data_IF_731742043716
#
_entry.id   IF_731742043716
#
_cell.length_a   1.000
_cell.length_b   1.000
_cell.length_c   1.000
_cell.angle_alpha   90.00
_cell.angle_beta   90.00
_cell.angle_gamma   90.00
#
_symmetry.space_group_name_H-M   'P 1'
#
loop_
_entity.id
_entity.type
_entity.pdbx_description
1 polymer ?
#
# COMPACT_ATOMS: atom_id res chain seq x y z
N UNK A 1 -31.02 5.31 -61.88
CA UNK A 1 -29.06 5.57 -62.20
C UNK A 1 -28.79 5.73 -61.16
N UNK A 2 -27.64 5.37 -60.46
CA UNK A 2 -26.57 5.84 -59.40
C UNK A 2 -27.32 4.47 -58.36
N UNK A 3 -26.66 3.83 -58.10
CA UNK A 3 -26.52 2.98 -56.61
C UNK A 3 -25.17 3.39 -55.87
N UNK A 4 -25.76 3.38 -54.47
CA UNK A 4 -24.77 4.28 -53.64
C UNK A 4 -24.76 3.00 -52.07
N UNK A 5 -23.50 2.44 -51.99
CA UNK A 5 -23.23 1.42 -50.79
C UNK A 5 -23.54 2.59 -49.65
N UNK A 6 -23.68 1.19 -48.41
CA UNK A 6 -22.85 1.01 -47.39
C UNK A 6 -23.54 0.90 -45.88
N UNK A 7 -23.45 -0.49 -45.57
CA UNK A 7 -23.29 -0.75 -44.14
C UNK A 7 -23.05 -2.18 -44.41
N UNK A 8 -21.82 -2.35 -43.56
CA UNK A 8 -21.38 -4.18 -42.87
C UNK A 8 -20.74 -3.25 -41.78
N UNK A 9 -21.31 -3.27 -40.72
CA UNK A 9 -20.51 -3.24 -39.51
C UNK A 9 -19.65 -4.05 -39.17
N UNK A 10 -18.39 -3.89 -38.98
CA UNK A 10 -17.55 -5.07 -38.32
C UNK A 10 -17.29 -4.57 -36.70
N UNK A 11 -17.22 -5.20 -35.71
CA UNK A 11 -17.06 -4.79 -34.58
C UNK A 11 -15.57 -5.41 -34.33
N UNK A 12 -15.01 -4.78 -33.45
CA UNK A 12 -13.45 -4.94 -33.15
C UNK A 12 -13.79 -5.06 -31.60
N UNK A 13 -13.79 -6.25 -31.26
CA UNK A 13 -12.79 -6.73 -29.65
C UNK A 13 -11.41 -6.43 -29.92
N UNK A 14 -10.94 -5.17 -29.24
CA UNK A 14 -9.90 -5.11 -29.17
C UNK A 14 -9.41 -5.85 -27.98
N UNK A 15 -8.81 -7.27 -27.74
CA UNK A 15 -8.35 -8.11 -26.83
C UNK A 15 -7.18 -6.96 -26.35
N UNK A 16 -7.26 -7.01 -24.51
CA UNK A 16 -6.14 -6.85 -24.51
C UNK A 16 -4.86 -7.65 -24.38
N UNK A 17 -4.09 -8.08 -24.90
CA UNK A 17 -3.11 -8.64 -24.97
C UNK A 17 -1.57 -7.81 -24.86
N UNK A 18 -1.13 -7.62 -23.75
CA UNK A 18 -0.13 -6.74 -22.99
C UNK A 18 0.26 -6.91 -21.58
N UNK A 19 0.17 -7.99 -21.34
CA UNK A 19 1.08 -8.20 -19.90
C UNK A 19 1.47 -9.87 -20.55
N UNK A 20 2.38 -9.58 -20.98
CA UNK A 20 3.10 -11.26 -21.61
C UNK A 20 4.21 -11.53 -20.09
N UNK A 21 4.09 -12.30 -19.24
CA UNK A 21 4.32 -13.17 -18.60
C UNK A 21 5.94 -14.30 -19.56
N UNK A 22 6.94 -13.43 -19.70
CA UNK A 22 7.91 -14.10 -20.60
C UNK A 22 9.19 -13.51 -19.88
N UNK A 23 9.29 -14.64 -18.42
CA UNK A 23 10.46 -14.99 -17.48
C UNK A 23 11.30 -15.55 -17.90
N UNK A 24 12.39 -15.35 -19.55
CA UNK A 24 13.73 -15.93 -19.30
C UNK A 24 14.54 -15.13 -20.32
N UNK A 25 15.35 -14.02 -19.76
CA UNK A 25 16.31 -12.84 -19.85
C UNK A 25 16.23 -11.69 -19.69
N UNK A 26 15.88 -11.33 -18.28
CA UNK A 26 15.79 -9.73 -17.95
C UNK A 26 17.24 -9.78 -17.19
N UNK A 27 17.66 -8.59 -17.21
CA UNK A 27 19.20 -8.36 -16.63
C UNK A 27 18.95 -8.79 -14.94
N UNK A 28 19.94 -9.13 -14.19
CA UNK A 28 20.22 -9.77 -13.26
C UNK A 28 19.56 -8.60 -12.22
N UNK A 29 18.64 -9.01 -11.41
CA UNK A 29 17.72 -8.84 -10.45
C UNK A 29 18.51 -7.15 -9.58
N UNK A 30 18.74 -6.19 -9.85
CA UNK A 30 19.21 -5.27 -8.56
C UNK A 30 19.15 -5.89 -7.43
N UNK A 31 18.49 -6.58 -6.58
CA UNK A 31 18.86 -7.01 -5.49
C UNK A 31 19.94 -8.25 -5.06
N UNK A 32 20.51 -8.79 -6.42
CA UNK A 32 21.67 -9.54 -6.24
C UNK A 32 22.79 -8.75 -6.32
N UNK A 33 23.67 -9.60 -5.14
CA UNK A 33 24.80 -9.03 -5.70
C UNK A 33 25.62 -9.75 -7.11
N UNK A 34 26.76 -9.62 -7.60
CA UNK A 34 27.24 -9.79 -8.58
C UNK A 34 27.76 -11.72 -8.61
N UNK A 35 27.71 -11.91 -7.65
CA UNK A 35 28.06 -13.23 -7.20
C UNK A 35 26.58 -14.23 -6.62
N UNK A 36 25.57 -13.49 -6.61
CA UNK A 36 24.28 -13.91 -6.74
C UNK A 36 23.41 -13.93 -5.23
N UNK A 37 24.42 -13.40 -4.65
CA UNK A 37 23.93 -13.06 -3.05
C UNK A 37 22.98 -12.30 -2.61
N UNK A 38 22.75 -11.82 -2.04
CA UNK A 38 21.71 -10.75 -1.24
C UNK A 38 22.61 -10.03 -0.98
N UNK A 39 22.14 -8.72 -1.66
CA UNK A 39 22.66 -7.20 -0.72
C UNK A 39 22.72 -7.08 0.96
N UNK A 40 24.44 -7.16 1.59
CA UNK A 40 24.38 -7.03 2.10
C UNK A 40 24.02 -5.43 2.97
N UNK A 41 22.90 -5.97 4.44
CA UNK A 41 22.44 -4.48 5.00
C UNK A 41 23.54 -3.74 6.13
N UNK A 42 24.71 -2.79 5.63
CA UNK A 42 25.40 -2.46 6.29
C UNK A 42 24.41 -1.18 7.23
N UNK A 43 23.94 -1.70 8.44
CA UNK A 43 23.85 -0.76 9.85
C UNK A 43 24.44 -1.05 10.54
N UNK A 44 25.38 -0.41 10.50
CA UNK A 44 26.24 -0.47 12.12
C UNK A 44 25.40 0.21 12.82
N UNK A 45 25.20 -0.93 13.70
CA UNK A 45 24.59 -0.48 15.24
C UNK A 45 25.66 -0.69 15.94
N UNK A 46 25.92 0.23 17.27
CA UNK A 46 27.02 -0.06 18.51
C UNK A 46 26.84 -1.24 19.19
N UNK A 47 28.65 -1.52 19.29
CA UNK A 47 28.50 -3.13 19.84
C UNK A 47 28.77 -2.35 21.15
N UNK A 48 28.11 -2.85 22.10
CA UNK A 48 28.18 -2.87 24.14
C UNK A 48 27.81 -3.92 24.26
N UNK A 49 28.95 -4.79 24.56
CA UNK A 49 29.06 -5.35 25.62
C UNK A 49 28.40 -6.37 27.25
N UNK A 50 28.94 -6.85 27.20
CA UNK A 50 28.51 -8.20 28.17
C UNK A 50 27.66 -7.74 29.54
N UNK A 51 27.06 -8.99 29.78
CA UNK A 51 26.33 -8.85 31.23
C UNK A 51 25.91 -9.98 31.42
N UNK A 52 26.79 -11.06 32.11
CA UNK A 52 26.04 -12.64 32.68
C UNK A 52 25.50 -11.85 33.97
N UNK A 53 24.22 -12.30 33.88
CA UNK A 53 23.44 -12.61 34.99
C UNK A 53 22.71 -14.02 35.36
N UNK A 54 22.81 -14.93 36.23
CA UNK A 54 23.00 -16.31 36.62
C UNK A 54 21.55 -16.29 37.44
N UNK A 55 21.28 -17.92 36.54
CA UNK A 55 19.99 -18.22 37.31
C UNK A 55 20.02 -18.31 39.22
N UNK A 56 18.67 -18.37 39.75
CA UNK A 56 18.38 -18.37 41.21
C UNK A 56 16.95 -18.98 40.89
N UNK A 57 16.76 -20.06 41.62
CA UNK A 57 15.40 -20.64 41.59
C UNK A 57 14.79 -20.31 42.63
N UNK A 58 13.44 -20.85 43.39
CA UNK A 58 12.58 -20.85 44.37
C UNK A 58 11.29 -21.04 43.92
N UNK A 59 10.93 -22.40 44.01
CA UNK A 59 9.69 -22.60 44.53
C UNK A 59 9.16 -22.00 45.90
N UNK A 60 7.68 -22.04 45.61
CA UNK A 60 7.00 -22.00 46.84
C UNK A 60 5.85 -22.83 46.44
N UNK A 61 5.24 -23.49 47.52
CA UNK A 61 3.82 -24.39 47.35
C UNK A 61 2.76 -22.98 48.70
N UNK A 62 1.49 -23.69 47.81
CA UNK A 62 0.71 -23.79 49.13
C UNK A 62 -0.60 -22.08 49.82
N UNK A 63 -1.21 -22.71 49.71
CA UNK A 63 -2.44 -21.53 50.85
C UNK A 63 -3.60 -20.89 49.93
N UNK A 64 -4.73 -21.62 50.04
CA UNK A 64 -6.22 -21.01 49.86
C UNK A 64 -6.76 -20.05 50.99
N UNK A 65 -7.61 -19.48 50.40
CA UNK A 65 -8.49 -18.32 51.18
C UNK A 65 -9.20 -17.61 50.56
N UNK A 66 -10.48 -17.04 50.65
CA UNK A 66 -10.92 -16.15 49.39
C UNK A 66 -11.48 -14.84 50.55
N UNK A 67 -11.91 -13.69 49.70
CA UNK A 67 -12.98 -12.96 49.68
C UNK A 67 -13.54 -11.75 49.25
N UNK A 68 -14.28 -11.97 48.13
CA UNK A 68 -15.26 -11.28 47.40
C UNK A 68 -14.16 -9.64 47.85
N UNK A 69 -14.20 -9.05 46.84
CA UNK A 69 -14.22 -7.37 47.06
C UNK A 69 -14.91 -7.17 45.26
N UNK A 70 -15.93 -6.49 45.07
CA UNK A 70 -16.14 -6.31 43.76
C UNK A 70 -15.40 -5.10 43.47
N UNK A 71 -14.06 -5.32 42.93
CA UNK A 71 -13.37 -3.97 42.40
C UNK A 71 -13.74 -3.69 40.76
N UNK A 72 -14.77 -2.14 41.03
CA UNK A 72 -15.04 -1.53 39.72
C UNK A 72 -14.33 -1.55 38.85
N UNK A 73 -14.29 -2.47 37.84
CA UNK A 73 -13.14 -2.50 36.48
C UNK A 73 -13.06 -1.60 35.98
N UNK A 74 -12.73 0.04 36.58
CA UNK A 74 -12.48 0.41 35.52
C UNK A 74 -12.27 0.18 34.12
N UNK A 75 -13.22 0.38 33.36
CA UNK A 75 -13.18 0.05 31.87
C UNK A 75 -12.10 1.24 31.37
N UNK A 76 -11.09 0.26 30.61
CA UNK A 76 -9.99 1.46 30.34
C UNK A 76 -10.65 1.91 29.17
N UNK A 77 -10.34 3.59 28.82
CA UNK A 77 -11.26 4.80 27.88
C UNK A 77 -10.46 3.85 26.63
N UNK A 78 -11.72 3.20 25.88
CA UNK A 78 -11.00 2.81 24.78
C UNK A 78 -10.71 3.76 24.01
N UNK A 79 -9.22 4.22 23.16
CA UNK A 79 -9.06 5.12 22.69
C UNK A 79 -9.72 5.64 21.31
N UNK A 80 -9.43 6.73 20.99
CA UNK A 80 -11.06 7.12 20.26
C UNK A 80 -10.93 6.34 19.31
N UNK A 81 -12.66 5.85 18.69
CA UNK A 81 -12.34 5.13 17.57
C UNK A 81 -12.01 5.58 15.86
N UNK A 82 -10.72 4.81 15.82
CA UNK A 82 -10.26 5.62 14.53
C UNK A 82 -10.66 5.03 13.33
N UNK A 83 -12.01 4.58 13.49
CA UNK A 83 -13.29 4.84 12.26
C UNK A 83 -13.86 6.21 11.86
N UNK A 84 -13.32 6.96 13.15
CA UNK A 84 -14.35 8.33 13.34
C UNK A 84 -13.65 9.33 12.62
N UNK A 85 -14.60 10.34 11.53
CA UNK A 85 -13.94 11.20 10.91
C UNK A 85 -13.42 12.34 11.70
N UNK A 86 -12.17 12.86 10.68
CA UNK A 86 -11.36 13.18 10.79
C UNK A 86 -11.91 14.88 10.76
N UNK A 87 -11.93 15.64 11.74
CA UNK A 87 -12.54 17.44 11.87
C UNK A 87 -11.87 18.12 10.76
N UNK A 88 -12.63 18.52 9.76
CA UNK A 88 -12.11 19.41 8.79
C UNK A 88 -11.48 19.22 8.05
N UNK A 89 -11.68 17.70 7.91
CA UNK A 89 -11.13 17.35 6.31
C UNK A 89 -12.79 16.99 5.13
N UNK A 90 -12.07 17.85 3.87
CA UNK A 90 -12.82 18.32 2.75
C UNK A 90 -12.24 17.20 1.38
N UNK A 91 -12.67 16.78 0.42
CA UNK A 91 -12.45 16.23 -0.75
C UNK A 91 -12.93 16.68 -1.85
N UNK A 92 -12.02 16.64 -3.59
CA UNK A 92 -13.19 16.53 -4.23
C UNK A 92 -12.73 16.15 -5.27
N UNK A 93 -13.52 15.97 -6.29
CA UNK A 93 -13.72 15.21 -7.50
C UNK A 93 -12.67 15.94 -8.69
N UNK A 94 -11.85 14.84 -9.44
CA UNK A 94 -11.35 15.47 -10.83
C UNK A 94 -12.20 14.89 -11.74
N UNK A 95 -12.47 15.03 -13.12
CA UNK A 95 -12.79 14.24 -14.18
C UNK A 95 -11.57 13.05 -15.03
N UNK A 96 -12.42 11.71 -15.02
CA UNK A 96 -11.16 10.61 -15.73
C UNK A 96 -12.16 10.18 -16.80
N UNK A 97 -11.05 9.56 -17.62
CA UNK A 97 -11.80 8.76 -18.58
C UNK A 97 -12.14 7.29 -17.85
N UNK A 98 -12.83 6.60 -17.60
CA UNK A 98 -13.32 5.98 -16.92
C UNK A 98 -12.92 4.34 -17.83
N UNK A 99 -12.47 3.31 -16.95
CA UNK A 99 -12.55 2.34 -17.57
C UNK A 99 -13.85 1.43 -17.03
N UNK A 100 -13.93 0.14 -17.65
CA UNK A 100 -14.77 -0.60 -17.43
C UNK A 100 -14.90 -1.73 -16.37
N UNK A 101 -13.69 -1.94 -16.01
CA UNK A 101 -13.56 -3.28 -14.60
C UNK A 101 -14.48 -2.89 -13.45
N UNK A 102 -14.54 -3.61 -12.48
CA UNK A 102 -15.06 -3.46 -11.34
C UNK A 102 -14.18 -3.46 -10.21
N UNK A 103 -13.58 -2.11 -9.98
CA UNK A 103 -12.63 -2.48 -8.62
C UNK A 103 -12.46 -3.01 -7.59
N UNK A 104 -14.03 -4.03 -7.27
CA UNK A 104 -13.93 -4.48 -5.91
C UNK A 104 -13.25 -5.83 -5.84
N UNK A 105 -13.37 -6.63 -7.41
CA UNK A 105 -13.38 -7.50 -7.65
C UNK A 105 -11.92 -7.71 -8.79
N UNK A 106 -11.04 -6.14 -8.94
CA UNK A 106 -9.89 -6.38 -9.85
C UNK A 106 -8.79 -6.40 -9.20
N UNK A 107 -8.00 -7.78 -9.42
CA UNK A 107 -6.75 -7.72 -8.87
C UNK A 107 -5.82 -6.45 -8.98
N UNK A 108 -5.39 -5.75 -9.56
CA UNK A 108 -4.52 -4.71 -9.86
C UNK A 108 -5.31 -3.23 -8.72
N UNK A 109 -6.25 -3.48 -8.72
CA UNK A 109 -6.99 -1.99 -7.36
C UNK A 109 -7.34 -2.38 -6.41
N UNK A 110 -7.52 -4.03 -6.31
CA UNK A 110 -8.13 -4.25 -4.69
C UNK A 110 -7.02 -5.15 -4.16
N UNK A 111 -6.08 -4.44 -3.02
CA UNK A 111 -5.07 -5.16 -2.85
C UNK A 111 -5.42 -6.74 -2.00
N UNK A 112 -6.52 -6.39 -1.13
CA UNK A 112 -7.11 -7.71 -0.47
C UNK A 112 -7.52 -8.80 -1.31
N UNK A 113 -7.07 -9.00 -2.84
CA UNK A 113 -7.32 -9.97 -3.87
C UNK A 113 -6.10 -10.54 -3.42
N UNK A 114 -5.20 -9.91 -3.67
CA UNK A 114 -4.01 -10.45 -3.93
C UNK A 114 -3.29 -11.60 -2.65
N UNK A 115 -3.77 -11.60 -1.32
CA UNK A 115 -3.38 -11.96 -0.55
C UNK A 115 -1.80 -11.52 -0.21
N UNK A 116 -1.03 -12.42 0.74
CA UNK A 116 0.39 -11.64 1.24
C UNK A 116 0.97 -12.73 2.08
N UNK A 117 2.12 -13.01 1.83
CA UNK A 117 2.84 -14.40 2.92
C UNK A 117 3.89 -13.92 4.14
N UNK A 118 4.26 -13.63 4.93
CA UNK A 118 5.99 -13.19 5.39
C UNK A 118 6.67 -13.50 4.99
N UNK A 119 7.29 -13.04 4.70
CA UNK A 119 8.94 -13.59 3.98
C UNK A 119 10.03 -13.13 5.11
N UNK A 120 11.21 -14.01 5.15
CA UNK A 120 12.32 -14.15 6.23
C UNK A 120 13.65 -12.72 5.60
N UNK A 121 12.45 -11.69 5.11
CA UNK A 121 13.73 -10.32 4.46
C UNK A 121 14.26 -9.61 5.61
N UNK A 122 14.94 -8.39 5.55
CA UNK A 122 15.76 -7.24 6.18
C UNK A 122 14.56 -6.82 6.34
N UNK A 123 14.03 -6.20 7.90
CA UNK A 123 13.18 -5.25 8.50
C UNK A 123 13.33 -3.75 8.22
N UNK A 124 14.13 -3.30 7.15
CA UNK A 124 14.59 -1.66 7.29
C UNK A 124 14.58 -1.51 6.11
N UNK A 125 15.22 -0.25 5.87
CA UNK A 125 15.45 -0.09 4.12
C UNK A 125 16.63 -0.44 3.39
N UNK A 126 16.85 -0.67 2.38
CA UNK A 126 18.10 -1.24 1.72
C UNK A 126 18.06 -0.40 0.53
N UNK A 127 19.61 0.02 0.36
CA UNK A 127 20.48 0.53 -0.46
C UNK A 127 20.47 -0.60 -1.77
N UNK A 128 19.72 0.08 -3.25
CA UNK A 128 19.69 -0.53 -4.58
C UNK A 128 20.48 0.77 -5.56
N UNK A 129 21.08 0.24 -6.37
CA UNK A 129 21.69 1.05 -7.98
C UNK A 129 20.82 1.37 -8.26
N UNK A 130 21.40 2.09 -9.43
CA UNK A 130 20.64 2.95 -10.83
C UNK A 130 20.03 4.04 -10.67
N UNK A 131 19.11 4.89 -11.11
CA UNK A 131 18.83 6.41 -11.12
C UNK A 131 17.32 6.59 -9.88
N UNK A 132 17.62 8.04 -9.51
CA UNK A 132 16.58 8.06 -8.74
C UNK A 132 15.08 8.56 -9.16
N UNK A 133 14.60 8.71 -9.24
CA UNK A 133 13.30 9.70 -9.58
C UNK A 133 12.73 10.76 -8.12
N UNK A 134 12.92 11.83 -8.49
CA UNK A 134 12.81 12.93 -7.59
C UNK A 134 11.56 12.82 -7.58
N UNK A 135 10.65 12.77 -8.44
CA UNK A 135 8.74 12.89 -8.49
C UNK A 135 8.02 11.58 -7.65
N UNK A 136 8.85 10.55 -7.45
CA UNK A 136 8.34 9.36 -6.74
C UNK A 136 7.69 9.70 -5.82
N UNK A 137 6.43 8.94 -5.25
CA UNK A 137 5.65 8.95 -3.71
C UNK A 137 6.88 8.92 -2.91
N UNK A 138 6.95 9.99 -1.79
CA UNK A 138 7.66 10.21 -0.57
C UNK A 138 7.19 9.33 0.73
N UNK A 139 7.15 8.30 0.75
CA UNK A 139 6.60 7.25 2.01
C UNK A 139 6.85 7.41 3.11
N UNK A 140 8.01 8.25 3.41
CA UNK A 140 8.08 8.82 4.69
C UNK A 140 6.52 9.89 5.36
N UNK A 141 6.31 10.17 4.35
CA UNK A 141 5.45 11.67 4.73
C UNK A 141 3.64 10.79 4.49
N UNK A 142 4.13 9.32 4.12
CA UNK A 142 2.74 8.87 5.37
C UNK A 142 2.38 9.17 6.54
N UNK A 143 3.52 9.69 7.77
CA UNK A 143 3.30 10.04 9.13
C UNK A 143 3.17 11.38 9.26
N UNK A 144 2.05 11.76 10.10
CA UNK A 144 2.34 13.28 10.05
C UNK A 144 3.11 14.20 10.64
N UNK A 145 4.76 13.40 11.33
CA UNK A 145 5.40 14.37 11.83
C UNK A 145 7.24 13.74 10.84
N UNK A 146 6.66 13.05 9.30
CA UNK A 146 7.53 12.58 8.28
C UNK A 146 8.52 11.62 8.78
N UNK A 147 8.42 11.24 9.83
CA UNK A 147 9.26 9.96 10.24
C UNK A 147 9.45 9.00 9.54
N UNK A 148 10.89 8.15 9.41
CA UNK A 148 11.13 7.24 9.01
C UNK A 148 10.48 6.14 9.15
N UNK A 149 9.70 5.20 8.84
CA UNK A 149 9.10 3.79 9.40
C UNK A 149 9.85 2.99 9.91
N UNK A 150 9.40 2.57 11.00
CA UNK A 150 9.67 1.12 11.49
C UNK A 150 9.27 0.16 10.69
N UNK A 151 10.08 -0.66 10.14
CA UNK A 151 9.30 -1.97 9.36
C UNK A 151 8.67 -3.12 10.40
N UNK A 152 7.45 -3.28 11.02
CA UNK A 152 7.22 -4.52 11.87
C UNK A 152 7.45 -5.74 11.18
N UNK A 153 6.99 -5.70 9.87
CA UNK A 153 6.87 -7.12 8.64
C UNK A 153 7.05 -6.65 7.95
N UNK A 154 7.49 -7.36 6.52
CA UNK A 154 7.57 -7.98 5.12
C UNK A 154 7.14 -8.66 4.29
N UNK A 155 6.73 -8.57 3.05
CA UNK A 155 5.66 -10.13 2.69
C UNK A 155 5.87 -9.94 1.10
N UNK A 156 5.72 -10.67 0.63
CA UNK A 156 5.03 -11.26 -0.72
C UNK A 156 3.64 -11.08 -1.28
N UNK A 157 3.37 -10.12 -2.83
CA UNK A 157 2.19 -10.43 -3.04
C UNK A 157 1.58 -11.37 -4.02
N UNK A 158 0.41 -12.12 -4.30
CA UNK A 158 0.46 -13.15 -5.00
C UNK A 158 0.33 -12.50 -6.93
N UNK A 159 0.91 -13.22 -7.75
CA UNK A 159 0.60 -12.05 -8.58
C UNK A 159 -0.97 -12.21 -8.86
N UNK A 160 -1.83 -12.13 -9.99
CA UNK A 160 -3.23 -12.08 -10.78
C UNK A 160 -3.18 -12.81 -11.84
N UNK A 161 -4.22 -14.38 -11.62
CA UNK A 161 -4.27 -14.96 -12.92
C UNK A 161 -5.94 -14.53 -13.70
N UNK A 162 -5.21 -13.68 -14.43
CA UNK A 162 -6.50 -13.37 -15.43
C UNK A 162 -7.47 -14.52 -16.17
N UNK A 163 -7.11 -15.50 -16.64
CA UNK A 163 -7.73 -16.23 -16.96
C UNK A 163 -8.95 -17.36 -16.12
N UNK A 164 -8.52 -16.87 -14.62
CA UNK A 164 -9.38 -17.34 -13.78
C UNK A 164 -9.90 -16.19 -13.10
N UNK A 165 -9.95 -14.93 -12.84
CA UNK A 165 -9.58 -14.08 -12.57
C UNK A 165 -9.63 -14.30 -10.57
N UNK A 166 -8.36 -14.58 -9.98
CA UNK A 166 -8.17 -15.46 -9.27
C UNK A 166 -6.72 -14.96 -8.84
N UNK A 167 -6.14 -14.90 -7.62
CA UNK A 167 -4.53 -15.27 -7.05
C UNK A 167 -3.59 -16.13 -7.64
N UNK A 168 -2.75 -15.60 -8.16
CA UNK A 168 -1.67 -16.72 -9.04
C UNK A 168 -0.54 -17.04 -8.07
N UNK A 169 0.60 -16.90 -8.40
CA UNK A 169 2.03 -17.67 -8.38
C UNK A 169 2.96 -16.04 -7.12
N UNK A 170 3.42 -16.27 -6.09
CA UNK A 170 3.91 -15.13 -5.22
C UNK A 170 4.82 -15.00 -6.56
N UNK A 171 4.90 -12.93 -6.02
CA UNK A 171 6.05 -12.30 -6.72
C UNK A 171 6.98 -12.60 -6.19
N UNK A 172 8.13 -12.89 -6.25
CA UNK A 172 9.59 -12.99 -5.78
C UNK A 172 10.85 -12.22 -6.27
N UNK A 173 10.22 -11.25 -7.41
CA UNK A 173 11.30 -10.44 -8.08
C UNK A 173 10.40 -9.04 -8.12
N UNK A 174 10.59 -7.91 -6.62
CA UNK A 174 11.18 -7.83 -5.60
C UNK A 174 11.15 -9.32 -4.69
N UNK A 175 12.39 -9.33 -4.42
CA UNK A 175 11.89 -10.51 -2.81
C UNK A 175 10.81 -9.86 -1.99
N UNK A 176 10.62 -8.61 -1.68
CA UNK A 176 9.71 -8.11 -0.46
C UNK A 176 8.91 -6.79 -1.94
N UNK A 177 7.39 -7.28 -1.97
CA UNK A 177 6.56 -6.79 -2.40
C UNK A 177 5.48 -5.59 -1.83
N UNK A 178 5.62 -5.43 -0.43
CA UNK A 178 5.02 -5.55 0.57
C UNK A 178 5.35 -5.13 1.89
N UNK A 179 5.52 -3.62 2.63
CA UNK A 179 5.97 -3.24 4.19
C UNK A 179 4.69 -3.15 4.70
N UNK A 180 4.72 -3.91 6.15
CA UNK A 180 4.02 -3.30 7.05
C UNK A 180 5.02 -2.65 7.92
N UNK A 181 4.42 -1.03 7.86
CA UNK A 181 5.06 -0.27 8.73
C UNK A 181 4.25 0.22 10.15
N UNK A 182 4.67 0.09 11.07
CA UNK A 182 4.37 -0.01 12.57
C UNK A 182 3.92 1.54 12.96
N UNK A 183 2.58 1.26 13.37
CA UNK A 183 1.46 2.73 13.39
C UNK A 183 1.78 2.23 14.71
N UNK A 184 0.89 3.40 15.33
CA UNK A 184 -0.23 3.59 16.58
C UNK A 184 -1.72 3.60 16.08
N UNK A 185 -2.48 2.56 16.85
CA UNK A 185 -4.24 2.13 15.95
C UNK A 185 -4.43 3.92 16.59
N UNK A 186 -4.94 4.34 15.98
CA UNK A 186 -5.45 5.78 15.41
C UNK A 186 -4.81 7.14 14.56
N UNK A 187 -3.88 6.73 14.97
CA UNK A 187 -2.71 7.55 14.28
C UNK A 187 -3.13 8.22 12.65
N UNK A 188 -3.09 9.02 12.33
CA UNK A 188 -3.57 9.73 10.91
C UNK A 188 -2.58 8.76 9.94
N UNK A 189 -3.39 8.54 8.69
CA UNK A 189 -2.20 8.48 7.55
C UNK A 189 -2.88 9.50 6.45
N UNK A 190 -2.02 9.98 6.01
CA UNK A 190 -1.84 11.07 5.00
C UNK A 190 -1.22 10.74 3.35
N UNK A 191 -1.74 11.21 2.21
CA UNK A 191 -1.39 10.91 0.70
C UNK A 191 -0.12 11.31 1.54
N UNK A 192 0.79 10.51 0.60
CA UNK A 192 2.15 10.67 0.47
C UNK A 192 2.55 11.80 -0.61
N UNK A 193 3.33 12.85 -0.11
CA UNK A 193 4.14 13.48 -0.85
C UNK A 193 4.80 13.20 -2.20
N UNK A 194 4.39 13.61 -3.46
CA UNK A 194 5.27 13.44 -4.41
C UNK A 194 5.75 15.16 -5.45
N UNK A 195 6.51 14.76 -6.16
CA UNK A 195 6.48 15.80 -7.39
C UNK A 195 5.72 16.00 -8.86
N UNK A 196 4.50 14.92 -8.66
CA UNK A 196 3.66 15.25 -9.51
C UNK A 196 2.43 16.44 -9.20
N UNK A 197 1.79 16.81 -10.37
CA UNK A 197 0.31 17.87 -10.43
C UNK A 197 -0.09 16.97 -11.85
N UNK A 198 -0.95 16.25 -10.71
CA UNK A 198 -2.36 15.94 -11.96
C UNK A 198 -3.19 16.69 -12.30
N UNK A 199 -3.25 18.22 -11.74
CA UNK A 199 -3.91 19.36 -12.22
C UNK A 199 -4.61 19.65 -11.04
N UNK A 200 -4.24 21.22 -10.82
CA UNK A 200 -5.45 22.00 -9.90
C UNK A 200 -4.32 21.78 -8.53
N UNK A 201 -3.00 21.26 -8.66
CA UNK A 201 -2.44 20.72 -7.46
C UNK A 201 -2.43 19.88 -6.78
N UNK A 202 -2.93 18.95 -7.28
CA UNK A 202 -4.11 17.67 -6.94
C UNK A 202 -2.47 16.73 -7.17
N UNK A 203 -2.27 15.81 -6.51
CA UNK A 203 -1.10 14.51 -6.77
C UNK A 203 -1.39 13.15 -6.84
N UNK A 204 -2.57 12.82 -6.74
CA UNK A 204 -3.13 11.49 -6.68
C UNK A 204 -4.70 11.34 -6.52
N UNK A 205 -5.08 10.18 -7.36
CA UNK A 205 -6.22 9.91 -8.01
C UNK A 205 -7.06 8.72 -6.79
N UNK A 206 -7.56 8.80 -5.98
CA UNK A 206 -8.39 7.45 -5.08
C UNK A 206 -8.94 6.42 -6.75
N UNK A 207 -8.55 5.41 -6.80
CA UNK A 207 -9.07 4.32 -7.73
C UNK A 207 -10.04 3.18 -6.62
N UNK A 208 -9.77 3.00 -5.87
CA UNK A 208 -10.39 2.74 -4.72
C UNK A 208 -10.31 2.40 -3.48
N UNK A 209 -11.56 2.42 -2.91
CA UNK A 209 -11.60 1.91 -1.42
C UNK A 209 -12.55 1.36 -0.91
N UNK A 210 -12.37 0.87 -0.35
CA UNK A 210 -12.97 -0.79 0.83
C UNK A 210 -12.40 0.03 2.38
N UNK A 211 -13.36 -0.62 3.19
CA UNK A 211 -13.19 -0.21 5.02
C UNK A 211 -12.01 -0.51 5.62
N UNK A 212 -10.99 -0.60 4.94
CA UNK A 212 -9.69 -1.20 5.18
C UNK A 212 -8.72 -0.93 4.07
N UNK A 213 -8.97 -0.22 3.21
CA UNK A 213 -7.89 -0.55 2.28
C UNK A 213 -8.23 1.02 1.26
N UNK A 214 -7.20 1.79 0.81
CA UNK A 214 -7.28 2.54 -0.42
C UNK A 214 -6.30 2.17 -0.92
N UNK A 215 -6.54 2.59 -2.56
CA UNK A 215 -6.05 2.69 -3.82
C UNK A 215 -5.42 4.09 -4.39
N UNK A 216 -4.51 4.69 -4.69
CA UNK A 216 -3.64 5.54 -4.80
C UNK A 216 -2.96 5.98 -6.04
N UNK A 217 -3.33 6.59 -6.79
CA UNK A 217 -2.87 6.63 -8.68
C UNK A 217 -2.13 8.04 -8.75
N UNK A 218 -0.75 8.16 -8.95
CA UNK A 218 0.16 9.03 -9.24
C UNK A 218 -0.18 10.22 -10.81
N UNK A 219 -1.55 9.73 -11.70
CA UNK A 219 -1.57 10.06 -12.36
C UNK A 219 -3.50 10.25 -12.72
N UNK A 220 -3.66 11.04 -13.90
CA UNK A 220 -5.18 10.87 -14.40
C UNK A 220 -5.95 9.67 -14.82
N UNK A 221 -4.99 8.16 -14.68
CA UNK A 221 -5.53 7.23 -15.43
C UNK A 221 -6.30 6.17 -14.36
N UNK A 222 -7.22 5.86 -15.13
CA UNK A 222 -8.39 5.23 -13.97
C UNK A 222 -8.04 3.35 -14.09
N UNK A 223 -6.58 3.43 -13.77
CA UNK A 223 -6.13 2.28 -14.53
C UNK A 223 -4.67 2.14 -13.50
N UNK A 224 -3.94 1.10 -13.58
CA UNK A 224 -2.81 0.90 -12.90
C UNK A 224 -1.21 1.23 -13.91
N UNK A 225 -1.30 1.39 -15.24
CA UNK A 225 -0.88 0.83 -16.40
C UNK A 225 0.51 1.73 -16.83
N UNK A 226 0.30 3.07 -16.19
CA UNK A 226 1.45 4.02 -16.26
C UNK A 226 1.54 5.04 -14.97
N UNK A 227 2.94 5.28 -14.56
CA UNK A 227 3.30 5.69 -13.48
C UNK A 227 2.84 4.98 -11.78
N UNK A 228 3.47 5.70 -10.72
CA UNK A 228 3.17 4.65 -9.50
C UNK A 228 1.78 4.68 -8.77
N UNK A 229 1.39 3.68 -9.32
CA UNK A 229 -0.25 3.52 -7.54
C UNK A 229 1.05 3.21 -6.52
N UNK A 230 0.00 3.62 -4.97
CA UNK A 230 0.14 3.00 -4.13
C UNK A 230 -0.75 2.23 -3.73
N UNK A 231 -1.38 1.04 -2.87
CA UNK A 231 -2.15 0.43 -1.91
C UNK A 231 -1.67 0.38 -0.73
N UNK A 232 -2.83 0.62 0.20
CA UNK A 232 -2.49 0.80 1.95
C UNK A 232 -3.84 0.03 2.34
N UNK A 233 -3.48 -0.91 3.46
CA UNK A 233 -4.47 -1.33 4.09
C UNK A 233 -4.00 -1.20 5.23
N UNK A 234 -4.73 -1.85 6.20
CA UNK A 234 -5.21 -1.97 7.74
C UNK A 234 -5.31 -0.68 8.01
N UNK A 235 -5.70 0.50 7.44
CA UNK A 235 -6.38 1.94 7.96
C UNK A 235 -8.24 1.91 8.22
N UNK A 236 -8.29 2.50 8.65
CA UNK A 236 -9.67 3.16 8.89
C UNK A 236 -9.89 4.13 7.40
N UNK A 237 -10.55 3.98 6.57
CA UNK A 237 -10.02 5.01 5.16
C UNK A 237 -11.37 6.19 5.92
N UNK A 238 -11.09 7.62 5.71
CA UNK A 238 -11.96 8.65 5.93
C UNK A 238 -12.92 8.52 5.71
N UNK A 239 -14.19 8.66 6.82
CA UNK A 239 -15.47 8.19 6.23
C UNK A 239 -15.94 9.49 4.56
N UNK A 240 -15.69 10.21 5.23
CA UNK A 240 -16.20 11.70 3.62
C UNK A 240 -15.44 11.17 2.69
N UNK A 241 -14.06 10.85 2.12
CA UNK A 241 -13.52 10.36 1.39
C UNK A 241 -14.11 9.26 1.21
N UNK A 242 -14.54 8.22 1.81
CA UNK A 242 -15.40 6.55 1.17
C UNK A 242 -16.39 7.08 0.50
N UNK A 243 -17.21 8.04 1.23
CA UNK A 243 -18.87 8.30 1.05
C UNK A 243 -18.29 9.11 -0.59
N UNK A 244 -17.45 10.00 -0.47
CA UNK A 244 -17.31 10.36 -1.65
C UNK A 244 -16.89 9.64 -3.17
N UNK A 245 -16.28 8.76 -2.96
CA UNK A 245 -15.50 7.66 -3.78
C UNK A 245 -16.43 6.44 -4.12
N UNK A 246 -17.79 6.24 -3.02
CA UNK A 246 -18.96 5.50 -3.49
C UNK A 246 -19.73 6.11 -4.60
N UNK A 247 -20.36 7.60 -4.07
CA UNK A 247 -20.84 8.48 -4.89
C UNK A 247 -20.66 8.52 -6.51
N UNK A 248 -19.09 8.59 -6.38
CA UNK A 248 -18.09 8.80 -7.98
C UNK A 248 -18.71 7.31 -8.58
N UNK A 249 -18.25 6.25 -7.80
CA UNK A 249 -18.14 4.70 -8.32
C UNK A 249 -19.78 4.74 -8.76
N UNK A 250 -20.72 4.99 -7.93
CA UNK A 250 -22.37 4.45 -8.33
C UNK A 250 -22.49 5.56 -9.83
N UNK A 251 -21.77 6.52 -9.85
CA UNK A 251 -22.10 7.71 -11.04
C UNK A 251 -21.24 7.44 -12.63
N UNK A 252 -20.70 6.22 -12.38
CA UNK A 252 -19.48 5.22 -13.47
C UNK A 252 -19.05 5.87 -13.58
N UNK A 253 -17.93 7.00 -12.23
CA UNK A 253 -16.40 6.91 -12.47
C UNK A 253 -16.05 7.88 -13.08
N UNK A 254 -16.49 8.66 -13.71
CA UNK A 254 -16.75 9.99 -14.85
C UNK A 254 -15.82 10.96 -13.94
N UNK A 255 -15.77 11.19 -12.46
CA UNK A 255 -15.34 11.75 -11.62
C UNK A 255 -14.55 10.70 -10.45
N UNK A 256 -13.36 11.10 -9.99
CA UNK A 256 -13.03 10.20 -9.06
C UNK A 256 -12.48 11.08 -8.44
N UNK A 257 -12.36 10.96 -6.49
CA UNK A 257 -11.82 11.84 -5.49
C UNK A 257 -10.43 11.74 -6.06
N UNK A 258 -9.89 13.39 -5.61
CA UNK A 258 -8.06 12.90 -5.82
C UNK A 258 -7.72 14.48 -4.80
N UNK A 259 -6.56 13.82 -4.41
CA UNK A 259 -6.16 14.24 -3.18
C UNK A 259 -4.68 14.95 -3.86
N UNK A 260 -4.31 15.67 -2.55
CA UNK A 260 -3.15 17.00 -2.30
C UNK A 260 -2.30 16.18 -1.46
N UNK A 261 -0.81 16.33 -1.33
CA UNK A 261 -0.18 15.80 -0.65
C UNK A 261 -0.24 16.62 0.83
N UNK A 262 -0.32 15.22 1.98
CA UNK A 262 -0.34 15.52 3.30
C UNK A 262 -2.10 15.45 3.55
N UNK A 263 -2.97 15.47 2.63
CA UNK A 263 -4.48 15.35 2.76
C UNK A 263 -4.51 13.67 3.70
N UNK A 264 -4.94 13.71 5.23
CA UNK A 264 -5.96 12.75 6.10
C UNK A 264 -6.36 11.95 4.41
N UNK A 265 -5.75 10.50 4.91
CA UNK A 265 -7.00 8.88 4.08
C UNK A 265 -7.65 8.48 5.04
N UNK A 266 -7.31 8.45 6.20
CA UNK A 266 -7.31 7.75 7.26
C UNK A 266 -6.95 7.78 8.54
N UNK A 267 -7.34 7.01 9.35
CA UNK A 267 -6.22 6.88 10.48
C UNK A 267 -6.07 4.87 10.83
N UNK A 268 -4.71 4.79 10.74
CA UNK A 268 -4.34 3.26 11.09
C UNK A 268 -5.60 2.66 12.17
N UNK A 269 -5.62 1.63 11.74
CA UNK A 269 -6.68 0.76 12.06
C UNK A 269 -6.33 -0.39 13.11
N UNK A 270 -4.92 -0.57 12.96
CA UNK A 270 -4.20 -1.71 13.53
C UNK A 270 -2.51 -1.27 14.48
N UNK A 271 -1.89 -1.99 14.67
CA UNK A 271 -0.42 -1.35 15.26
C UNK A 271 0.36 -1.05 13.61
N UNK A 272 -0.36 -1.87 12.21
CA UNK A 272 0.74 -1.85 11.30
C UNK A 272 -0.47 -1.23 10.25
N UNK A 273 0.25 -0.46 9.30
CA UNK A 273 0.09 -0.21 8.02
C UNK A 273 0.67 -0.79 6.59
N UNK A 274 -0.13 -1.65 5.86
CA UNK A 274 0.53 -2.22 4.96
C UNK A 274 1.10 -1.75 3.75
N UNK A 275 1.76 -1.19 3.05
CA UNK A 275 1.91 -0.46 1.87
C UNK A 275 2.61 -1.41 0.89
N UNK A 276 2.11 -0.92 -0.65
CA UNK A 276 2.96 -1.30 -1.63
C UNK A 276 2.97 -0.38 -2.58
N UNK A 277 3.74 -0.85 -3.48
CA UNK A 277 3.90 0.26 -4.22
C UNK A 277 3.95 -0.12 -5.99
N UNK A 278 3.09 -0.14 -6.90
CA UNK A 278 3.58 -0.12 -8.28
C UNK A 278 4.38 1.10 -9.10
N UNK A 279 5.00 0.60 -9.98
CA UNK A 279 5.23 1.37 -11.14
C UNK A 279 5.07 0.93 -12.27
N UNK A 280 3.75 1.42 -13.26
CA UNK A 280 3.99 1.37 -14.59
C UNK A 280 3.29 -0.27 -14.32
N UNK A 281 2.51 -0.87 -13.63
CA UNK A 281 2.20 -2.45 -13.12
C UNK A 281 3.19 -3.16 -12.51
N UNK A 282 4.65 -2.91 -12.63
CA UNK A 282 5.37 -3.42 -11.81
C UNK A 282 5.57 -3.27 -10.46
N UNK A 283 5.45 -4.69 -9.67
CA UNK A 283 5.98 -4.70 -8.13
C UNK A 283 6.85 -3.83 -7.66
N UNK A 284 7.45 -2.88 -6.64
CA UNK A 284 8.29 -2.14 -6.08
C UNK A 284 9.02 -2.96 -5.07
N UNK A 285 9.84 -3.10 -4.72
CA UNK A 285 10.40 -3.10 -3.10
C UNK A 285 10.09 -1.97 -2.20
N UNK A 286 8.81 -1.45 -1.51
CA UNK A 286 9.11 -0.37 -0.49
C UNK A 286 10.02 -0.10 0.30
N UNK A 287 10.74 -1.23 0.70
CA UNK A 287 12.28 -0.40 1.23
C UNK A 287 13.52 -0.19 0.69
N UNK A 288 13.41 0.15 -0.41
CA UNK A 288 14.38 0.81 -1.34
C UNK A 288 14.29 2.59 -1.36
N UNK A 289 15.78 2.83 -0.43
CA UNK A 289 15.74 3.88 0.19
C UNK A 289 15.76 5.39 -0.75
N UNK A 290 15.97 4.93 -2.18
CA UNK A 290 16.70 6.21 -3.55
C UNK A 290 15.50 7.14 -3.40
N UNK A 291 14.36 6.17 -3.98
CA UNK A 291 13.05 6.65 -4.34
C UNK A 291 12.17 7.63 -3.20
N UNK A 292 11.72 6.66 -2.40
CA UNK A 292 10.97 6.93 -1.38
C UNK A 292 11.60 6.93 -0.26
N UNK A 293 12.61 7.61 0.39
CA UNK A 293 12.95 7.91 1.06
C UNK A 293 13.81 9.23 1.53
N UNK A 294 14.07 9.56 0.36
CA UNK A 294 15.03 10.68 0.00
C UNK A 294 14.37 12.23 0.06
N UNK A 295 14.24 12.66 0.86
CA UNK A 295 13.49 14.45 0.71
C UNK A 295 13.63 15.32 -0.35
#
# INVERSE_FOLDING_TARGET
MRNGTLVLAWGLCIACNACGDDASSGPASPYQNPDGSALDSDTGGPKDAGGDVKDAGGDAKDGAGGQDAAGDSTAAEAGPDPCAPIPGVSYSTGSVKPETFQPDTHGDINLLLRKWQAVGEVKGLIDVGGPTDDKAPKLYTLFTDDRMPVFAEVYQVQSWDWGCNCAGAWVTDPPVTLAGFAMDPGEIVQLPRDGYDIGGGYQALVLYVADNTITLKYTRDDNVVGGYTIHLANLCVEPSLRALYDQSHANGRKELPQLKGDEPLGRARTSQLLVTIRDTGSWMDPRVKKDWYQP
#
